data_IF_894324149598
#
_entry.id   IF_894324149598
#
_cell.length_a   1.000
_cell.length_b   1.000
_cell.length_c   1.000
_cell.angle_alpha   90.00
_cell.angle_beta   90.00
_cell.angle_gamma   90.00
#
_symmetry.space_group_name_H-M   'P 1'
#
loop_
_entity.id
_entity.type
_entity.pdbx_description
1 polymer ?
#
# COMPACT_ATOMS: atom_id res chain seq x y z
N UNK A 1 18.46 -37.68 14.29
CA UNK A 1 17.95 -36.54 14.98
C UNK A 1 17.14 -36.02 14.38
N UNK A 2 15.46 -36.49 13.91
CA UNK A 2 14.51 -35.54 13.16
C UNK A 2 14.69 -34.24 13.15
N UNK A 3 14.69 -33.26 12.44
CA UNK A 3 14.81 -32.00 12.16
C UNK A 3 13.30 -32.05 12.57
N UNK A 4 13.47 -30.79 13.41
CA UNK A 4 11.80 -30.19 14.05
C UNK A 4 11.32 -29.49 13.85
N UNK A 5 12.17 -28.95 12.58
CA UNK A 5 11.47 -27.62 11.62
C UNK A 5 11.26 -28.00 10.43
N UNK A 6 10.31 -27.69 9.88
CA UNK A 6 9.95 -27.81 8.24
C UNK A 6 11.12 -26.40 7.59
N UNK A 7 11.23 -26.52 6.52
CA UNK A 7 11.70 -25.17 5.98
C UNK A 7 10.85 -24.03 5.95
N UNK A 8 9.53 -24.62 5.56
CA UNK A 8 8.94 -23.27 5.88
C UNK A 8 8.45 -22.34 6.97
N UNK A 9 8.66 -23.17 8.45
CA UNK A 9 8.99 -22.98 9.51
C UNK A 9 10.39 -21.93 10.03
N UNK A 10 11.46 -22.55 9.12
CA UNK A 10 12.51 -21.51 9.63
C UNK A 10 12.35 -20.14 8.48
N UNK A 11 11.74 -20.43 7.61
CA UNK A 11 11.29 -18.79 6.69
C UNK A 11 10.84 -17.82 7.73
N UNK A 12 9.97 -18.63 8.07
CA UNK A 12 8.54 -17.97 9.14
C UNK A 12 9.26 -17.39 10.28
N UNK A 13 10.10 -18.13 11.08
CA UNK A 13 11.01 -17.85 12.61
C UNK A 13 12.07 -17.04 12.16
N UNK A 14 12.55 -17.31 10.90
CA UNK A 14 13.60 -16.05 10.21
C UNK A 14 13.18 -14.65 9.87
N UNK A 15 11.56 -14.55 9.60
CA UNK A 15 10.68 -13.16 9.13
C UNK A 15 10.36 -12.43 10.38
N UNK A 16 9.81 -13.40 11.03
CA UNK A 16 9.83 -12.78 12.76
C UNK A 16 10.82 -12.44 13.19
N UNK A 17 12.14 -13.12 13.20
CA UNK A 17 13.05 -12.18 13.99
C UNK A 17 13.72 -10.88 13.08
N UNK A 18 13.55 -10.80 12.26
CA UNK A 18 14.01 -9.15 11.05
C UNK A 18 12.42 -8.46 11.61
N UNK A 19 11.36 -8.78 11.76
CA UNK A 19 10.40 -8.09 12.36
C UNK A 19 10.70 -7.52 13.67
N UNK A 20 11.20 -8.31 14.46
CA UNK A 20 11.18 -8.02 15.72
C UNK A 20 12.67 -6.71 15.76
N UNK A 21 13.66 -7.41 15.33
CA UNK A 21 14.61 -6.69 14.65
C UNK A 21 14.59 -4.81 14.44
N UNK A 22 13.86 -4.81 13.75
CA UNK A 22 13.20 -3.97 12.75
C UNK A 22 12.36 -2.89 13.51
N UNK A 23 11.74 -3.43 14.61
CA UNK A 23 10.92 -2.58 15.43
C UNK A 23 11.67 -2.63 17.00
N UNK A 24 12.84 -3.01 17.12
CA UNK A 24 13.66 -2.71 18.00
C UNK A 24 14.47 -1.17 17.80
N UNK A 25 14.88 -1.28 16.87
CA UNK A 25 15.96 -0.82 16.02
C UNK A 25 15.11 0.82 16.00
N UNK A 26 13.71 0.83 15.16
CA UNK A 26 13.48 2.21 15.35
C UNK A 26 12.28 2.37 16.14
N UNK A 27 12.33 1.45 17.53
CA UNK A 27 12.03 2.47 18.12
C UNK A 27 13.55 3.56 19.22
N UNK A 28 14.43 2.16 19.32
CA UNK A 28 15.81 3.27 19.51
C UNK A 28 15.91 4.42 18.75
N UNK A 29 15.67 3.95 17.76
CA UNK A 29 15.99 5.50 16.39
C UNK A 29 14.96 6.41 17.10
N UNK A 30 13.75 6.57 17.25
CA UNK A 30 13.06 7.01 17.87
C UNK A 30 12.88 8.30 19.72
N UNK A 31 13.84 7.00 20.56
CA UNK A 31 14.03 7.61 21.25
C UNK A 31 15.20 8.49 21.41
N UNK A 32 15.76 8.34 20.18
CA UNK A 32 17.13 8.88 19.96
C UNK A 32 16.88 10.13 19.02
N UNK A 33 15.54 10.61 19.03
CA UNK A 33 15.21 11.82 18.00
C UNK A 33 16.01 11.78 16.78
N UNK A 34 16.23 10.82 15.72
CA UNK A 34 16.97 10.57 14.92
C UNK A 34 16.23 11.21 13.88
N UNK A 35 16.30 11.56 12.84
CA UNK A 35 15.73 12.46 11.82
C UNK A 35 14.88 11.29 10.71
N UNK A 36 13.63 11.55 10.83
CA UNK A 36 12.94 11.18 9.61
C UNK A 36 13.04 10.39 8.42
N UNK A 37 14.26 10.85 7.68
CA UNK A 37 15.14 10.32 6.63
C UNK A 37 15.35 9.21 7.16
N UNK A 38 16.19 9.00 8.64
CA UNK A 38 16.79 7.87 9.24
C UNK A 38 15.90 7.21 9.62
N UNK A 39 14.99 7.61 10.02
CA UNK A 39 13.83 6.83 10.20
C UNK A 39 13.23 5.59 9.12
N UNK A 40 12.92 6.54 7.75
CA UNK A 40 12.86 5.67 6.73
C UNK A 40 13.61 4.96 6.20
N UNK A 41 14.89 5.02 6.07
CA UNK A 41 16.23 4.02 5.89
C UNK A 41 15.95 2.93 6.84
N UNK A 42 15.30 2.54 7.97
CA UNK A 42 15.39 1.52 9.02
C UNK A 42 14.04 0.80 8.60
N UNK A 43 13.27 1.83 8.76
CA UNK A 43 11.45 1.10 8.31
C UNK A 43 12.28 0.33 7.14
N UNK A 44 12.45 1.03 5.85
CA UNK A 44 12.26 0.53 4.41
C UNK A 44 13.26 -1.04 4.69
N UNK A 45 13.91 -1.37 5.23
CA UNK A 45 14.81 -2.33 5.34
C UNK A 45 14.37 -3.68 6.02
N UNK A 46 12.70 -3.02 6.79
CA UNK A 46 12.46 -3.56 7.42
C UNK A 46 11.66 -4.61 7.14
N UNK A 47 10.66 -5.47 8.10
CA UNK A 47 9.81 -6.88 7.23
C UNK A 47 8.66 -6.66 8.04
N UNK A 48 7.55 -6.85 7.08
CA UNK A 48 6.11 -6.36 8.00
C UNK A 48 5.57 -8.08 7.47
N UNK A 49 4.49 -8.69 8.46
CA UNK A 49 3.59 -9.79 8.21
C UNK A 49 2.27 -9.25 7.42
N UNK A 50 2.43 -10.26 6.44
CA UNK A 50 1.02 -9.40 5.18
C UNK A 50 1.00 -10.89 4.11
N UNK A 51 -0.38 -11.29 3.94
CA UNK A 51 -0.97 -12.24 2.82
C UNK A 51 -0.03 -13.66 3.13
N UNK A 52 -0.29 -13.82 4.60
CA UNK A 52 0.81 -15.16 5.05
C UNK A 52 2.27 -15.25 5.45
N UNK A 53 2.64 -14.23 4.33
CA UNK A 53 4.88 -14.00 4.50
C UNK A 53 4.96 -12.68 5.05
N UNK A 54 6.59 -13.17 5.26
CA UNK A 54 7.04 -11.87 6.05
C UNK A 54 7.69 -10.68 4.46
N UNK A 55 7.21 -9.84 4.93
CA UNK A 55 7.80 -9.11 3.35
C UNK A 55 8.23 -7.99 3.67
N UNK A 56 8.89 -7.38 2.81
CA UNK A 56 10.06 -6.07 3.51
C UNK A 56 9.46 -4.82 2.76
N UNK A 57 9.15 -4.24 3.42
CA UNK A 57 8.22 -2.77 3.76
C UNK A 57 8.92 -2.03 3.25
N UNK A 58 10.08 -1.75 2.39
CA UNK A 58 10.29 -1.18 1.56
C UNK A 58 10.27 -1.54 -0.12
N UNK A 59 10.12 -3.04 -0.26
CA UNK A 59 9.60 -3.42 -1.52
C UNK A 59 8.04 -3.57 -1.93
N UNK A 60 6.95 -2.93 -0.79
CA UNK A 60 5.56 -3.13 -0.50
C UNK A 60 5.29 -1.53 -1.23
N UNK A 61 5.89 -0.82 -0.43
CA UNK A 61 6.40 0.93 -0.73
C UNK A 61 6.42 0.98 -2.28
N UNK A 62 7.37 0.18 -2.99
CA UNK A 62 7.66 0.27 -4.40
C UNK A 62 6.66 -0.06 -5.42
N UNK A 63 6.00 -1.47 -4.92
CA UNK A 63 5.33 -2.42 -5.52
C UNK A 63 4.02 -1.33 -5.59
N UNK A 64 3.57 -0.39 -4.55
CA UNK A 64 2.48 0.36 -4.37
C UNK A 64 2.79 1.73 -5.29
N UNK A 65 3.98 2.46 -5.16
CA UNK A 65 4.33 3.40 -6.08
C UNK A 65 3.99 3.25 -7.38
N UNK A 66 4.86 1.77 -7.91
CA UNK A 66 4.60 1.96 -9.56
C UNK A 66 3.52 1.10 -9.77
N UNK A 67 2.48 0.81 -8.85
CA UNK A 67 0.80 0.47 -8.83
C UNK A 67 0.07 1.67 -9.49
N UNK A 68 0.25 3.19 -8.84
CA UNK A 68 -0.64 4.12 -9.06
C UNK A 68 -0.45 4.43 -10.72
N UNK A 69 -1.37 4.50 -11.76
CA UNK A 69 -1.53 4.55 -13.03
C UNK A 69 -2.81 5.91 -13.10
N UNK A 70 -3.47 6.79 -12.55
CA UNK A 70 -4.54 7.30 -11.96
C UNK A 70 -4.16 8.73 -12.30
N UNK A 71 -4.14 9.92 -12.96
CA UNK A 71 -3.40 11.10 -12.92
C UNK A 71 -2.12 11.11 -12.42
N UNK A 72 -1.17 9.98 -12.41
CA UNK A 72 0.41 10.42 -12.18
C UNK A 72 1.25 10.80 -12.69
N UNK A 73 0.44 11.94 -13.85
CA UNK A 73 1.17 12.88 -14.32
C UNK A 73 1.16 14.28 -13.40
N UNK A 74 0.07 14.18 -12.15
CA UNK A 74 0.12 14.99 -11.21
C UNK A 74 0.58 14.82 -10.21
N UNK A 75 1.63 15.54 -9.38
CA UNK A 75 2.81 14.55 -8.31
C UNK A 75 1.94 15.01 -6.98
N UNK A 76 0.80 15.89 -6.79
CA UNK A 76 -0.04 15.87 -5.96
C UNK A 76 -1.35 14.74 -5.91
N UNK A 77 -2.13 14.27 -7.18
CA UNK A 77 -2.73 13.25 -7.44
C UNK A 77 -2.02 11.65 -6.94
N UNK A 78 -0.47 11.79 -8.12
CA UNK A 78 -0.33 9.91 -7.41
C UNK A 78 0.25 10.46 -5.98
N UNK A 79 0.64 11.44 -5.34
CA UNK A 79 1.24 11.49 -4.05
C UNK A 79 0.22 10.92 -3.29
N UNK A 80 -1.27 11.27 -3.23
CA UNK A 80 -2.46 10.90 -3.02
C UNK A 80 -2.56 9.90 -2.82
N UNK A 81 -3.00 9.15 -4.38
CA UNK A 81 -3.25 7.85 -4.36
C UNK A 81 -2.11 6.79 -3.68
N UNK A 82 -0.69 7.26 -3.76
CA UNK A 82 0.03 6.67 -3.12
C UNK A 82 -0.13 6.13 -1.56
N UNK A 83 -0.51 7.13 -0.65
CA UNK A 83 -0.77 7.50 0.40
C UNK A 83 -1.89 6.86 0.25
N UNK A 84 -2.83 6.96 0.15
CA UNK A 84 -4.15 6.45 0.41
C UNK A 84 -4.12 4.76 -0.09
N UNK A 85 -3.23 4.31 -0.72
CA UNK A 85 -3.06 3.14 -0.93
C UNK A 85 -2.76 2.36 0.12
N UNK A 86 -1.26 2.90 0.54
CA UNK A 86 -0.34 2.56 2.10
C UNK A 86 -1.33 2.77 2.78
N UNK A 87 -2.28 3.65 3.40
CA UNK A 87 -3.00 3.60 4.90
C UNK A 87 -4.10 2.52 4.43
N UNK A 88 -4.64 2.16 3.24
CA UNK A 88 -5.47 1.03 2.67
C UNK A 88 -4.90 -0.46 3.67
N UNK A 89 -3.81 -0.26 2.68
CA UNK A 89 -3.03 -1.39 3.67
C UNK A 89 -2.69 -1.74 4.95
N UNK A 90 -2.01 -0.79 5.65
CA UNK A 90 -2.06 -0.63 6.96
C UNK A 90 -3.05 -0.91 7.84
N UNK A 91 -4.40 -0.12 7.30
CA UNK A 91 -5.58 -0.50 7.76
C UNK A 91 -6.14 -2.59 8.31
N UNK A 92 -5.38 -3.30 7.79
CA UNK A 92 -5.70 -4.88 7.59
C UNK A 92 -4.38 -5.38 8.34
N UNK A 93 -3.39 -4.37 8.90
CA UNK A 93 -2.43 -4.88 9.71
C UNK A 93 -2.38 -4.85 11.13
N UNK A 94 -0.96 -4.95 11.85
CA UNK A 94 -1.01 -5.16 13.27
C UNK A 94 -0.23 -3.42 13.39
N UNK A 95 -0.86 -3.03 14.41
CA UNK A 95 -0.05 -1.12 14.84
C UNK A 95 1.53 -1.34 14.24
N UNK A 96 1.65 -2.33 14.88
CA UNK A 96 3.61 -2.04 14.39
C UNK A 96 3.75 -2.43 13.25
N UNK A 97 3.13 -3.49 12.46
CA UNK A 97 4.04 -3.71 11.02
C UNK A 97 3.06 -2.50 10.12
N UNK A 98 2.03 -1.71 10.19
CA UNK A 98 1.10 -0.55 9.88
C UNK A 98 2.28 0.90 9.68
N UNK A 99 2.76 1.06 11.23
CA UNK A 99 3.59 1.78 11.23
C UNK A 99 5.21 1.88 10.93
N UNK A 100 5.54 0.81 11.02
CA UNK A 100 7.01 0.34 10.24
C UNK A 100 6.84 0.62 8.14
N UNK A 101 5.66 0.24 7.98
CA UNK A 101 5.06 0.16 6.35
C UNK A 101 4.82 2.31 6.39
N UNK A 102 4.44 2.53 7.43
CA UNK A 102 4.06 4.13 7.34
C UNK A 102 5.36 5.26 6.93
N UNK A 103 6.21 4.55 8.09
CA UNK A 103 7.58 5.38 7.75
C UNK A 103 8.30 5.26 6.84
N UNK A 104 8.24 3.70 6.33
CA UNK A 104 8.93 3.41 5.06
C UNK A 104 8.95 3.62 3.86
N UNK A 105 7.60 4.24 3.92
CA UNK A 105 6.32 4.80 2.41
C UNK A 105 6.68 6.87 3.05
N UNK A 106 6.88 6.95 4.12
CA UNK A 106 7.06 8.36 3.86
C UNK A 106 5.82 9.27 4.57
N UNK A 107 5.00 8.19 4.59
CA UNK A 107 3.16 8.88 5.37
C UNK A 107 3.28 8.95 6.60
N UNK A 108 3.75 8.80 7.41
CA UNK A 108 3.76 8.42 9.06
C UNK A 108 2.69 9.74 9.71
N UNK A 109 3.39 10.81 9.29
CA UNK A 109 2.44 11.91 9.72
C UNK A 109 1.55 13.16 8.79
N UNK A 110 1.42 12.01 7.73
CA UNK A 110 0.92 12.94 6.47
C UNK A 110 -1.35 12.86 7.03
N UNK A 111 -1.81 13.41 6.82
CA UNK A 111 -2.89 13.71 6.17
C UNK A 111 -3.85 13.79 5.41
N UNK A 112 -4.39 12.20 5.51
CA UNK A 112 -4.83 11.95 4.09
C UNK A 112 -5.88 12.72 3.78
N UNK A 113 -6.68 13.55 4.46
CA UNK A 113 -7.94 14.81 3.89
C UNK A 113 -6.68 15.59 3.09
N UNK A 114 -5.99 16.28 3.45
CA UNK A 114 -4.90 16.99 2.93
C UNK A 114 -4.32 16.76 1.83
N UNK A 115 -3.82 15.32 1.67
CA UNK A 115 -3.26 15.00 0.38
C UNK A 115 -3.97 15.07 -0.71
N UNK A 116 -5.95 14.76 -0.17
CA UNK A 116 -7.01 14.25 -1.00
C UNK A 116 -7.48 15.90 -1.51
N UNK A 117 -7.13 16.97 -0.56
CA UNK A 117 -7.74 18.50 -1.04
C UNK A 117 -6.35 18.60 -2.27
N UNK A 118 -5.26 18.88 -2.01
CA UNK A 118 -3.90 19.11 -2.60
C UNK A 118 -4.07 18.46 -3.85
N UNK A 119 -4.67 16.88 -3.90
CA UNK A 119 -4.92 16.75 -5.18
C UNK A 119 -5.81 16.91 -6.31
N UNK A 120 -7.08 17.47 -5.35
CA UNK A 120 -8.09 18.10 -6.33
C UNK A 120 -7.93 19.32 -6.84
N UNK A 121 -7.27 20.15 -6.01
CA UNK A 121 -6.89 21.44 -6.29
C UNK A 121 -5.78 21.52 -7.26
N UNK A 122 -4.79 20.74 -7.59
CA UNK A 122 -3.62 20.57 -8.65
C UNK A 122 -4.24 20.00 -9.98
N UNK A 123 -5.47 19.03 -10.19
CA UNK A 123 -6.05 18.63 -10.92
C UNK A 123 -6.96 19.16 -11.62
N UNK A 124 -7.80 20.18 -10.58
CA UNK A 124 -8.53 21.40 -11.58
C UNK A 124 -7.70 22.41 -12.27
N UNK A 125 -6.72 22.58 -11.39
CA UNK A 125 -5.50 23.46 -12.50
C UNK A 125 -4.91 23.30 -13.47
N UNK A 126 -4.70 22.02 -13.40
CA UNK A 126 -4.42 21.30 -14.51
C UNK A 126 -4.95 21.13 -15.68
N UNK A 127 -6.35 21.36 -15.33
CA UNK A 127 -7.59 20.82 -16.33
C UNK A 127 -7.94 22.37 -16.70
N UNK A 128 -7.65 23.36 -16.04
CA UNK A 128 -7.97 24.78 -16.48
C UNK A 128 -7.03 25.04 -17.12
N UNK A 129 -5.79 24.74 -16.78
CA UNK A 129 -4.73 25.10 -17.95
C UNK A 129 -4.73 24.42 -19.22
N UNK A 130 -4.96 23.42 -19.55
CA UNK A 130 -4.87 22.49 -20.50
C UNK A 130 -6.13 22.80 -21.55
N UNK A 131 -7.47 23.10 -20.90
CA UNK A 131 -8.85 23.52 -21.79
C UNK A 131 -9.36 24.74 -21.82
N UNK A 132 -8.75 25.16 -20.59
CA UNK A 132 -9.54 26.93 -20.27
C UNK A 132 -10.29 26.46 -19.54
N UNK A 133 -10.59 27.71 -18.54
CA UNK A 133 -11.62 28.21 -17.34
C UNK A 133 -13.33 27.72 -18.31
N UNK A 134 -13.95 26.32 -18.47
CA UNK A 134 -15.34 26.53 -19.01
C UNK A 134 -15.78 27.95 -18.95
N UNK A 135 -16.61 28.39 -20.88
CA UNK A 135 -17.06 29.83 -20.69
C UNK A 135 -18.17 28.99 -19.89
N UNK A 136 -18.34 29.75 -19.14
CA UNK A 136 -20.08 29.79 -17.81
C UNK A 136 -21.06 29.31 -18.83
N UNK A 137 -21.81 28.71 -19.69
CA UNK A 137 -23.18 28.32 -20.00
C UNK A 137 -23.75 27.80 -18.54
N UNK A 138 -24.34 28.72 -17.60
CA UNK A 138 -24.85 28.03 -16.68
C UNK A 138 -26.30 27.42 -17.40
N UNK A 139 -25.75 25.76 -17.18
CA UNK A 139 -27.00 25.02 -16.74
C UNK A 139 -26.69 23.75 -15.53
N UNK A 140 -27.46 23.80 -14.55
CA UNK A 140 -27.48 22.68 -13.45
C UNK A 140 -26.86 21.82 -13.74
N UNK A 141 -26.81 21.26 -12.42
CA UNK A 141 -26.48 19.95 -12.38
C UNK A 141 -25.05 19.11 -13.04
N UNK A 142 -24.36 18.40 -12.73
CA UNK A 142 -23.77 17.43 -12.55
C UNK A 142 -21.86 17.74 -12.45
N UNK A 143 -21.20 18.20 -11.57
CA UNK A 143 -19.46 17.94 -10.82
C UNK A 143 -20.00 16.92 -9.89
N UNK A 144 -20.14 15.34 -10.43
CA UNK A 144 -20.00 14.16 -9.33
C UNK A 144 -19.20 13.10 -10.01
N UNK A 145 -18.86 13.51 -11.30
CA UNK A 145 -17.26 12.71 -11.94
C UNK A 145 -15.86 12.53 -11.23
N UNK A 146 -15.65 12.76 -10.47
CA UNK A 146 -13.93 12.44 -9.76
C UNK A 146 -14.29 12.07 -8.36
N UNK A 147 -15.49 11.88 -7.67
CA UNK A 147 -15.78 11.28 -6.45
C UNK A 147 -15.75 9.48 -6.23
N UNK A 148 -15.88 9.03 -7.44
CA UNK A 148 -16.36 7.70 -7.46
C UNK A 148 -15.50 6.66 -8.19
N UNK A 149 -14.55 7.24 -7.93
CA UNK A 149 -12.82 6.06 -7.85
C UNK A 149 -12.72 5.17 -6.78
N UNK A 150 -13.57 5.49 -5.52
CA UNK A 150 -13.28 4.78 -3.84
C UNK A 150 -14.60 4.36 -3.30
N UNK A 151 -14.94 3.49 -4.36
CA UNK A 151 -16.32 2.43 -4.31
C UNK A 151 -16.31 1.03 -4.44
N UNK A 152 -15.62 0.06 -3.73
CA UNK A 152 -15.93 -1.13 -4.22
C UNK A 152 -15.63 -1.90 -5.49
N UNK A 153 -14.56 -2.00 -5.71
CA UNK A 153 -13.68 -3.22 -7.00
C UNK A 153 -14.32 -4.44 -5.76
N UNK A 154 -15.80 -5.40 -6.32
CA UNK A 154 -15.72 -6.42 -5.85
C UNK A 154 -14.43 -7.51 -5.71
N UNK A 155 -14.16 -8.24 -4.65
CA UNK A 155 -13.53 -9.25 -4.40
C UNK A 155 -13.69 -10.29 -5.40
N UNK A 156 -13.17 -9.69 -6.31
CA UNK A 156 -13.04 -11.05 -7.40
C UNK A 156 -12.50 -12.33 -6.72
N UNK A 157 -13.39 -13.38 -5.73
CA UNK A 157 -13.02 -14.80 -5.37
C UNK A 157 -12.16 -15.15 -6.47
N UNK A 158 -10.83 -15.65 -6.16
CA UNK A 158 -10.50 -16.53 -6.84
C UNK A 158 -10.37 -17.11 -6.21
N UNK A 159 -11.29 -18.37 -7.33
CA UNK A 159 -12.03 -19.49 -7.44
C UNK A 159 -10.96 -20.22 -8.09
N UNK A 160 -9.79 -20.52 -7.63
CA UNK A 160 -8.67 -21.68 -8.82
C UNK A 160 -9.80 -22.32 -9.23
N UNK A 161 -9.93 -22.44 -10.71
CA UNK A 161 -10.46 -23.72 -11.84
C UNK A 161 -9.83 -25.21 -10.90
N UNK A 162 -10.45 -25.76 -10.14
CA UNK A 162 -10.38 -27.04 -9.56
C UNK A 162 -10.03 -27.85 -11.03
N UNK A 163 -8.88 -28.49 -11.50
CA UNK A 163 -9.02 -29.27 -12.53
C UNK A 163 -9.41 -30.55 -11.73
N UNK A 164 -10.88 -31.31 -11.82
CA UNK A 164 -11.29 -32.45 -11.89
C UNK A 164 -10.90 -33.33 -12.99
N UNK A 165 -9.64 -33.92 -12.01
CA UNK A 165 -8.92 -35.68 -12.66
C UNK A 165 -9.82 -36.26 -12.68
N UNK A 166 -10.77 -36.02 -13.68
CA UNK A 166 -11.47 -37.72 -13.70
C UNK A 166 -10.52 -39.02 -13.57
N UNK A 167 -10.98 -39.50 -12.46
CA UNK A 167 -10.62 -40.76 -12.05
C UNK A 167 -11.70 -41.59 -12.17
N UNK A 168 -11.75 -42.23 -14.13
CA UNK A 168 -12.36 -43.43 -14.21
C UNK A 168 -11.94 -43.59 -15.50
N UNK A 169 -11.34 -45.13 -15.66
CA UNK A 169 -11.22 -45.80 -16.68
C UNK A 169 -10.23 -46.75 -15.97
N UNK A 170 -11.01 -47.89 -14.64
CA UNK A 170 -10.57 -49.41 -14.34
C UNK A 170 -11.30 -49.77 -15.59
N UNK A 171 -10.66 -50.41 -16.58
CA UNK A 171 -11.49 -51.32 -17.30
C UNK A 171 -10.30 -52.56 -17.72
N UNK A 172 -9.71 -53.67 -16.89
CA UNK A 172 -9.25 -55.07 -17.01
C UNK A 172 -7.65 -54.96 -17.10
#
# INVERSE_FOLDING_TARGET
MRDLLTQEDREWLHGLGLNLRTWRELTCAKLKGVSSGELMDIARDGYVYRDKAWVNAGKIAEEVAKSITWNAQIYEAWTYGFASKIHSICATMTCFDAEILLIASGFQNQDLSELSRASTEAVAEAHRDLYGEGEGDDDDDNYHYYASGGGAHELEEFVEPIVEIDDENEVR
#
